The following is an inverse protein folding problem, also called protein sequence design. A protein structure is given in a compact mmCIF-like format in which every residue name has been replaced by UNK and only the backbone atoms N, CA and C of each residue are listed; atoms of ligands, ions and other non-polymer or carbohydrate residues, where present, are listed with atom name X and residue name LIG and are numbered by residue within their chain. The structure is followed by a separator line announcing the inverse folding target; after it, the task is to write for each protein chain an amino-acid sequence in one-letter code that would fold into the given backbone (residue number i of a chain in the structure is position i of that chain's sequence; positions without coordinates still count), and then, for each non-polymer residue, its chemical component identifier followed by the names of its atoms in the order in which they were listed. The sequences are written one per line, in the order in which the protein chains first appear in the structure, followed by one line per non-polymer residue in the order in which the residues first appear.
data_IF_180221147582
#
_entry.id   IF_180221147582
#
_cell.length_a   1.000
_cell.length_b   1.000
_cell.length_c   1.000
_cell.angle_alpha   90.00
_cell.angle_beta   90.00
_cell.angle_gamma   90.00
#
_symmetry.space_group_name_H-M   'P 1'
#
loop_
_entity.id
_entity.type
_entity.pdbx_description
1 polymer ?
#
# COMPACT_ATOMS: atom_id res chain seq x y z
N UNK A 1 3.09 15.71 17.59
CA UNK A 1 2.61 14.44 17.69
C UNK A 1 1.27 14.40 17.09
N UNK A 2 1.40 13.25 15.90
CA UNK A 2 0.21 13.05 15.23
C UNK A 2 -1.01 13.07 16.20
N UNK A 3 -2.13 13.46 15.78
CA UNK A 3 -2.92 13.37 16.84
C UNK A 3 -3.83 12.00 16.82
N UNK A 4 -4.51 11.37 17.90
CA UNK A 4 -4.68 9.95 18.04
C UNK A 4 -6.16 10.10 17.34
N UNK A 5 -6.09 8.99 16.35
CA UNK A 5 -7.38 8.45 15.83
C UNK A 5 -8.43 8.26 16.51
N UNK A 6 -9.49 8.66 16.57
CA UNK A 6 -10.36 8.55 17.24
C UNK A 6 -10.96 6.77 17.51
N UNK A 7 -11.32 6.51 18.74
CA UNK A 7 -11.61 5.05 18.86
C UNK A 7 -12.89 4.84 17.84
N UNK A 8 -14.18 5.40 17.73
CA UNK A 8 -14.64 5.24 17.22
C UNK A 8 -14.84 5.07 15.52
N UNK A 9 -13.94 5.64 15.04
CA UNK A 9 -13.13 5.96 13.72
C UNK A 9 -12.35 4.79 13.33
N UNK A 10 -11.86 4.13 14.36
CA UNK A 10 -10.98 2.74 14.29
C UNK A 10 -11.73 1.79 14.12
N UNK A 11 -13.12 1.67 14.94
CA UNK A 11 -13.77 0.96 15.02
C UNK A 11 -14.20 0.48 13.91
N UNK A 12 -15.41 1.58 13.16
CA UNK A 12 -16.22 1.81 11.59
C UNK A 12 -15.42 1.36 11.10
N UNK A 13 -14.18 1.72 10.79
CA UNK A 13 -13.22 1.36 9.61
C UNK A 13 -12.68 -0.02 9.66
N UNK A 14 -12.76 -0.44 11.21
CA UNK A 14 -12.95 -1.75 11.12
C UNK A 14 -14.12 -2.62 10.44
N UNK A 15 -15.32 -2.67 10.78
CA UNK A 15 -16.35 -3.22 10.51
C UNK A 15 -16.78 -2.44 9.20
N UNK A 16 -16.55 -1.45 8.47
CA UNK A 16 -16.89 -1.74 7.04
C UNK A 16 -15.59 -2.01 6.17
N UNK A 17 -14.35 -2.89 6.88
CA UNK A 17 -13.72 -3.26 6.21
C UNK A 17 -13.68 -4.86 5.86
N UNK A 18 -14.25 -5.24 4.89
CA UNK A 18 -14.16 -6.95 4.49
C UNK A 18 -12.51 -7.34 4.86
N UNK A 19 -12.18 -8.06 5.70
CA UNK A 19 -11.09 -8.86 5.64
C UNK A 19 -10.88 -9.65 4.71
N UNK A 20 -12.12 -10.73 4.29
CA UNK A 20 -11.35 -11.61 3.23
C UNK A 20 -11.27 -10.59 1.59
N UNK A 21 -11.84 -9.72 1.88
CA UNK A 21 -11.27 -8.91 -0.15
C UNK A 21 -9.97 -8.15 0.44
N UNK A 22 -9.44 -7.55 1.38
CA UNK A 22 -8.38 -7.30 2.05
C UNK A 22 -7.02 -8.22 1.63
N UNK A 23 -7.39 -9.49 2.19
CA UNK A 23 -6.48 -10.46 2.00
C UNK A 23 -6.50 -11.62 0.79
N UNK A 24 -7.96 -11.49 0.26
CA UNK A 24 -7.75 -11.99 -1.59
C UNK A 24 -6.81 -11.37 -2.44
N UNK A 25 -6.11 -10.20 -1.85
CA UNK A 25 -5.15 -9.09 -2.51
C UNK A 25 -3.83 -9.98 -2.45
N UNK A 26 -3.83 -10.85 -1.36
CA UNK A 26 -2.52 -11.66 -1.55
C UNK A 26 -2.24 -12.63 -1.14
N UNK A 27 -3.39 -13.29 -0.77
CA UNK A 27 -3.59 -14.76 -0.73
C UNK A 27 -5.10 -15.56 -1.79
N UNK A 28 -4.70 -16.80 -2.41
CA UNK A 28 -5.84 -17.03 -2.83
C UNK A 28 -6.58 -17.97 -1.98
N UNK A 29 -7.69 -17.24 -1.71
CA UNK A 29 -8.51 -18.25 -0.86
C UNK A 29 -9.44 -19.18 -1.39
N UNK A 30 -10.03 -20.14 -0.70
CA UNK A 30 -10.91 -21.03 -1.21
C UNK A 30 -12.05 -20.98 0.14
N UNK A 31 -13.00 -21.08 -0.16
CA UNK A 31 -14.20 -21.71 0.58
C UNK A 31 -14.41 -22.86 1.62
N UNK A 32 -13.87 -23.07 2.99
CA UNK A 32 -14.03 -23.95 3.54
C UNK A 32 -14.87 -24.26 4.90
N UNK A 33 -16.23 -23.85 4.15
CA UNK A 33 -17.06 -23.96 4.98
C UNK A 33 -18.30 -22.55 5.39
N UNK A 34 -19.39 -23.16 5.75
CA UNK A 34 -19.96 -21.64 5.77
C UNK A 34 -19.40 -20.37 6.69
N UNK A 35 -19.20 -19.22 5.41
CA UNK A 35 -18.41 -18.67 6.14
C UNK A 35 -17.08 -18.23 6.47
N UNK A 36 -16.52 -19.19 6.50
CA UNK A 36 -14.62 -19.69 6.46
C UNK A 36 -14.18 -19.85 4.92
N UNK A 37 -13.44 -19.40 5.14
CA UNK A 37 -12.02 -19.14 3.61
C UNK A 37 -10.75 -20.15 4.40
N UNK A 38 -10.35 -20.32 3.52
CA UNK A 38 -8.56 -21.27 3.82
C UNK A 38 -7.82 -20.78 2.70
N UNK A 39 -6.55 -20.65 2.64
CA UNK A 39 -5.64 -20.35 1.91
C UNK A 39 -3.95 -20.83 2.83
N UNK A 40 -3.16 -20.85 1.65
CA UNK A 40 -1.70 -21.05 2.45
C UNK A 40 -1.70 -19.67 2.73
N UNK A 41 -0.80 -19.64 4.28
CA UNK A 41 -0.38 -19.14 5.10
C UNK A 41 0.76 -17.70 4.34
N UNK A 42 0.29 -16.20 4.34
CA UNK A 42 1.34 -15.77 3.64
C UNK A 42 2.58 -15.29 4.38
N UNK A 43 2.65 -16.03 5.81
CA UNK A 43 3.49 -15.94 7.32
C UNK A 43 4.68 -17.32 7.18
N UNK A 44 4.65 -17.49 6.60
CA UNK A 44 5.72 -18.96 6.60
C UNK A 44 5.11 -19.88 5.23
N UNK A 45 6.15 -20.80 5.37
CA UNK A 45 6.07 -21.72 4.03
C UNK A 45 5.09 -23.24 4.56
N UNK A 46 3.89 -23.37 3.69
CA UNK A 46 3.24 -24.31 3.71
C UNK A 46 3.08 -24.95 2.59
N UNK A 47 2.64 -26.10 2.49
CA UNK A 47 2.05 -27.16 1.47
C UNK A 47 0.70 -27.01 1.66
N UNK A 48 -0.34 -27.58 2.49
CA UNK A 48 -1.22 -27.46 2.63
C UNK A 48 -1.88 -26.18 3.21
N UNK A 49 -2.88 -25.83 2.93
CA UNK A 49 -3.74 -24.48 3.37
C UNK A 49 -4.00 -24.81 5.11
N UNK A 50 -3.75 -23.63 5.64
CA UNK A 50 -3.83 -23.73 7.37
C UNK A 50 -4.18 -22.75 7.62
N UNK A 51 -4.00 -21.44 6.78
CA UNK A 51 -4.77 -20.10 6.91
C UNK A 51 -6.31 -20.11 6.80
N UNK A 52 -6.91 -19.52 7.86
CA UNK A 52 -8.17 -19.64 7.71
C UNK A 52 -8.67 -18.06 7.96
N UNK A 53 -9.66 -17.63 7.10
CA UNK A 53 -10.32 -15.87 7.73
C UNK A 53 -11.77 -16.77 7.39
N UNK A 54 -12.54 -15.49 8.44
CA UNK A 54 -13.56 -15.58 8.89
C UNK A 54 -14.32 -14.05 8.80
N UNK A 55 -14.62 -13.59 8.16
CA UNK A 55 -15.20 -12.39 7.65
C UNK A 55 -16.14 -11.96 8.83
N UNK A 56 -17.11 -12.78 9.14
CA UNK A 56 -18.12 -12.73 9.68
C UNK A 56 -17.44 -11.72 10.99
N UNK A 57 -16.29 -12.67 11.53
CA UNK A 57 -15.92 -12.04 13.01
C UNK A 57 -14.97 -11.00 12.57
N UNK A 58 -14.40 -10.94 11.58
CA UNK A 58 -13.47 -10.09 11.22
C UNK A 58 -12.25 -10.54 11.50
N UNK A 59 -11.54 -11.74 11.52
CA UNK A 59 -10.18 -12.18 12.40
C UNK A 59 -9.93 -13.77 11.17
N UNK A 60 -8.46 -13.75 11.24
CA UNK A 60 -7.60 -14.43 10.76
C UNK A 60 -7.02 -15.58 11.41
N UNK A 61 -6.77 -16.68 11.41
CA UNK A 61 -5.78 -17.79 11.54
C UNK A 61 -5.20 -18.55 11.13
N UNK A 62 -3.75 -18.74 11.38
CA UNK A 62 -2.89 -19.93 10.64
C UNK A 62 -2.96 -20.57 12.02
N UNK A 63 -3.65 -22.09 11.73
CA UNK A 63 -2.87 -22.91 12.31
C UNK A 63 -2.31 -23.85 12.16
N UNK A 64 -1.10 -23.41 11.11
CA UNK A 64 0.36 -23.88 11.32
C UNK A 64 1.55 -23.11 11.64
N UNK A 65 1.31 -22.30 11.81
CA UNK A 65 2.02 -21.12 12.54
C UNK A 65 1.66 -20.15 14.07
N UNK A 66 0.40 -20.60 13.86
CA UNK A 66 -0.50 -19.82 15.02
C UNK A 66 -0.52 -18.01 15.13
N UNK A 67 -0.31 -17.94 13.73
CA UNK A 67 -0.29 -16.22 13.93
C UNK A 67 -1.86 -15.92 13.28
N UNK A 68 -2.08 -14.71 14.11
CA UNK A 68 -3.62 -14.30 14.28
C UNK A 68 -4.11 -13.08 14.74
N UNK A 69 -5.03 -12.49 13.73
CA UNK A 69 -5.37 -11.12 14.30
C UNK A 69 -6.63 -11.18 13.33
N UNK A 70 -6.70 -9.46 13.08
CA UNK A 70 -7.81 -8.77 12.84
C UNK A 70 -7.10 -7.87 11.19
N UNK A 71 -8.17 -7.04 10.30
CA UNK A 71 -7.47 -6.68 9.52
C UNK A 71 -6.15 -5.86 9.30
N UNK A 72 -6.58 -4.77 10.27
CA UNK A 72 -5.08 -4.10 10.91
C UNK A 72 -3.82 -5.56 11.43
N UNK A 73 -3.92 -6.07 11.84
CA UNK A 73 -2.80 -6.78 12.35
C UNK A 73 -2.52 -7.59 11.29
N UNK A 74 -3.18 -7.99 9.84
CA UNK A 74 -2.50 -8.34 9.07
C UNK A 74 -2.20 -7.23 7.76
N UNK A 75 -2.81 -6.29 7.63
CA UNK A 75 -1.67 -5.31 6.83
C UNK A 75 -0.75 -4.76 7.14
N UNK A 76 -1.12 -4.53 8.47
CA UNK A 76 0.51 -4.32 9.19
C UNK A 76 1.96 -5.21 8.98
N UNK A 77 1.43 -6.30 9.12
CA UNK A 77 2.42 -7.47 9.05
C UNK A 77 3.06 -7.73 7.30
N UNK A 78 1.91 -7.62 6.96
CA UNK A 78 2.20 -7.58 5.40
C UNK A 78 2.94 -6.57 4.55
N UNK A 79 2.73 -4.89 4.94
CA UNK A 79 3.38 -4.40 4.30
C UNK A 79 4.70 -3.26 5.33
N UNK A 80 4.43 -4.16 6.70
CA UNK A 80 5.40 -3.50 7.48
C UNK A 80 5.18 -1.67 8.12
N UNK A 81 3.81 -1.59 7.54
CA UNK A 81 3.58 -0.43 8.13
C UNK A 81 2.99 -0.33 9.53
N UNK A 82 3.00 0.79 10.40
CA UNK A 82 2.37 1.15 11.58
C UNK A 82 0.89 1.13 11.55
N UNK A 83 0.31 1.02 12.94
CA UNK A 83 -0.98 1.36 13.21
C UNK A 83 -2.03 2.57 12.34
N UNK A 84 -1.19 3.26 12.83
CA UNK A 84 -1.95 4.96 12.28
C UNK A 84 -1.92 4.78 10.97
N UNK A 85 -1.07 4.51 9.95
CA UNK A 85 -1.00 4.69 8.64
C UNK A 85 -1.56 3.17 8.04
N UNK A 86 -2.04 2.34 8.82
CA UNK A 86 -3.09 1.03 8.15
C UNK A 86 -4.36 2.00 8.32
N UNK A 87 -4.63 2.46 9.39
CA UNK A 87 -6.08 2.89 9.47
C UNK A 87 -6.41 3.73 8.93
N UNK A 88 -4.86 4.62 8.62
CA UNK A 88 -5.51 5.93 7.45
C UNK A 88 -5.82 5.50 5.64
N UNK A 89 -4.64 4.47 5.86
CA UNK A 89 -5.08 3.70 4.36
C UNK A 89 -6.35 3.44 4.14
N UNK A 90 -6.63 2.30 5.09
CA UNK A 90 -8.19 1.33 4.96
C UNK A 90 -9.30 2.50 4.75
N UNK A 91 -8.98 3.29 6.06
CA UNK A 91 -10.17 4.19 5.47
C UNK A 91 -10.32 5.42 4.46
N UNK A 92 -9.00 5.55 3.53
CA UNK A 92 -9.18 5.83 2.43
C UNK A 92 -9.88 5.29 1.65
N UNK A 93 -9.36 3.70 1.49
CA UNK A 93 -10.10 2.35 0.20
C UNK A 93 -11.64 2.66 0.49
N UNK A 94 -11.95 2.46 1.77
CA UNK A 94 -13.60 2.58 1.99
C UNK A 94 -14.07 4.10 1.79
N UNK A 95 -13.56 5.10 1.46
CA UNK A 95 -14.08 6.13 1.27
C UNK A 95 -14.40 6.89 2.70
N UNK A 96 -13.74 6.68 3.78
CA UNK A 96 -14.40 7.14 5.29
C UNK A 96 -13.34 8.42 5.69
N UNK A 97 -14.00 9.68 6.33
CA UNK A 97 -13.22 10.24 6.75
C UNK A 97 -12.74 10.17 7.88
N UNK A 98 -11.37 9.89 8.83
CA UNK A 98 -10.79 10.25 9.65
C UNK A 98 -10.89 11.42 10.78
N UNK A 99 -11.64 11.31 11.97
CA UNK A 99 -10.98 12.43 13.33
C UNK A 99 -10.22 12.06 14.17
N UNK A 100 -9.41 13.16 14.72
CA UNK A 100 -8.23 12.98 15.73
C UNK A 100 -8.29 13.64 16.45
N UNK A 101 -8.18 13.18 18.12
CA UNK A 101 -8.29 14.24 19.18
C UNK A 101 -7.27 14.26 19.61
N UNK A 102 -6.98 15.71 20.21
CA UNK A 102 -6.32 16.14 20.88
C UNK A 102 -4.63 16.53 20.16
N UNK A 103 -4.80 16.78 18.94
CA UNK A 103 -4.04 16.88 17.91
C UNK A 103 -3.70 18.58 17.90
N UNK A 104 -2.26 18.99 17.90
CA UNK A 104 -2.45 20.58 18.13
C UNK A 104 -2.77 21.02 16.51
N UNK A 105 -3.13 22.37 16.30
CA UNK A 105 -3.32 22.76 14.92
C UNK A 105 -2.57 22.09 13.97
N UNK A 106 -1.07 22.32 14.30
CA UNK A 106 -0.03 22.10 13.72
C UNK A 106 0.41 20.93 13.00
N UNK A 107 -0.04 19.87 13.62
CA UNK A 107 -0.30 18.15 13.53
C UNK A 107 -0.85 18.00 12.05
N UNK A 108 -1.90 18.56 11.60
CA UNK A 108 -2.30 18.67 10.43
C UNK A 108 -2.14 18.85 9.56
N UNK A 109 -1.20 19.89 9.56
CA UNK A 109 -0.47 20.68 8.45
C UNK A 109 0.56 19.18 8.34
N UNK A 110 1.28 19.23 9.00
CA UNK A 110 2.37 18.02 9.06
C UNK A 110 2.03 16.71 8.18
N UNK A 111 0.95 16.00 8.80
CA UNK A 111 0.00 14.96 8.04
C UNK A 111 -0.49 15.24 6.65
N UNK A 112 -1.04 16.54 6.18
CA UNK A 112 -1.33 17.02 5.28
C UNK A 112 0.35 17.06 4.04
N UNK A 113 1.37 17.51 4.59
CA UNK A 113 2.51 17.91 3.63
C UNK A 113 3.31 16.63 3.45
N UNK A 114 3.13 15.46 4.59
CA UNK A 114 3.46 14.15 4.38
C UNK A 114 2.95 13.45 3.41
N UNK A 115 1.79 13.44 2.87
CA UNK A 115 0.66 13.11 2.17
C UNK A 115 0.92 13.99 0.39
N UNK A 116 1.03 15.20 0.80
CA UNK A 116 1.30 15.86 -0.28
C UNK A 116 3.07 15.32 -1.19
N UNK A 117 3.91 14.89 0.13
CA UNK A 117 5.45 14.90 -0.36
C UNK A 117 5.09 13.19 -1.13
N UNK A 118 4.94 12.50 -0.67
CA UNK A 118 4.43 10.88 -0.95
C UNK A 118 3.47 10.75 -2.31
N UNK A 119 2.38 12.21 -2.66
CA UNK A 119 1.91 12.00 -3.91
C UNK A 119 3.09 12.65 -5.17
N UNK A 120 3.86 13.94 -4.36
CA UNK A 120 4.81 13.73 -5.63
C UNK A 120 5.68 13.04 -5.85
N UNK A 121 6.21 12.08 -4.65
CA UNK A 121 7.06 11.23 -5.39
C UNK A 121 6.87 10.23 -6.22
N UNK A 122 5.13 9.78 -5.94
CA UNK A 122 4.26 8.63 -7.26
C UNK A 122 4.52 9.39 -7.85
N UNK A 123 4.35 10.66 -8.43
CA UNK A 123 4.11 11.62 -9.83
C UNK A 123 5.44 11.33 -10.30
N UNK A 124 6.82 11.40 -9.55
CA UNK A 124 7.86 11.62 -10.16
C UNK A 124 8.47 10.29 -10.49
N UNK A 125 8.13 9.21 -9.72
CA UNK A 125 8.69 7.99 -9.94
C UNK A 125 7.86 7.42 -11.60
N UNK A 126 6.63 7.54 -11.34
CA UNK A 126 6.23 7.42 -12.89
C UNK A 126 6.41 8.03 -13.73
N UNK A 127 7.30 9.65 -13.83
CA UNK A 127 7.30 10.53 -14.90
C UNK A 127 8.95 9.32 -15.12
N UNK A 128 9.79 9.24 -14.25
CA UNK A 128 11.10 8.78 -14.70
C UNK A 128 11.26 7.08 -15.36
N UNK A 129 9.76 6.88 -14.96
CA UNK A 129 9.57 5.28 -15.58
C UNK A 129 9.17 5.57 -16.85
N UNK A 130 8.64 6.20 -17.26
CA UNK A 130 8.49 6.17 -18.89
C UNK A 130 9.39 7.02 -19.59
N UNK A 131 10.29 7.83 -19.12
CA UNK A 131 11.12 8.32 -19.61
C UNK A 131 12.28 7.54 -19.98
N UNK A 132 12.34 6.14 -19.45
CA UNK A 132 13.23 5.14 -19.34
C UNK A 132 12.80 5.12 -20.88
N UNK A 133 11.61 4.46 -21.86
CA UNK A 133 11.30 4.83 -22.64
C UNK A 133 11.50 5.08 -23.55
N UNK A 134 12.09 6.66 -23.79
CA UNK A 134 11.79 7.53 -24.70
C UNK A 134 13.15 7.87 -24.92
N UNK A 135 13.17 8.17 -26.44
CA UNK A 135 14.44 8.47 -27.11
C UNK A 135 15.84 9.23 -27.12
N UNK A 136 15.46 9.93 -25.70
CA UNK A 136 16.53 9.95 -25.05
C UNK A 136 17.34 9.65 -24.10
N UNK A 137 16.59 8.10 -23.59
CA UNK A 137 17.12 7.10 -22.67
C UNK A 137 18.43 5.96 -23.48
N UNK A 138 18.59 6.07 -24.82
CA UNK A 138 18.62 5.10 -25.63
C UNK A 138 20.31 4.71 -24.87
N UNK A 139 20.45 5.69 -24.23
CA UNK A 139 22.57 4.99 -23.63
C UNK A 139 21.73 4.68 -22.16
N UNK A 140 21.35 4.87 -21.54
CA UNK A 140 20.59 4.12 -20.31
C UNK A 140 19.80 2.51 -20.81
N UNK A 141 19.27 2.56 -21.47
CA UNK A 141 18.70 1.23 -22.34
C UNK A 141 19.69 0.35 -22.23
N UNK A 142 20.69 0.62 -23.23
CA UNK A 142 22.53 -0.07 -23.56
C UNK A 142 22.66 -0.34 -22.13
N UNK A 143 22.66 0.78 -21.76
CA UNK A 143 23.54 0.09 -20.10
C UNK A 143 22.87 -0.61 -19.14
N UNK A 144 21.29 -0.82 -18.91
CA UNK A 144 20.47 -1.94 -18.45
C UNK A 144 20.55 -2.74 -19.26
N UNK A 145 20.71 -3.11 -20.58
CA UNK A 145 20.52 -4.29 -21.51
C UNK A 145 22.01 -4.91 -20.87
N UNK A 146 23.12 -4.54 -21.21
CA UNK A 146 24.30 -4.94 -21.18
C UNK A 146 24.36 -5.84 -19.74
N UNK A 147 24.06 -5.11 -18.40
CA UNK A 147 23.89 -5.81 -17.32
C UNK A 147 22.76 -6.56 -16.82
N UNK A 148 21.56 -7.03 -17.99
CA UNK A 148 20.74 -7.94 -17.95
C UNK A 148 20.26 -7.42 -17.40
N UNK A 149 19.31 -6.53 -17.18
CA UNK A 149 18.05 -6.10 -17.02
C UNK A 149 17.43 -5.98 -18.32
N UNK A 150 16.08 -6.52 -18.37
CA UNK A 150 15.08 -6.31 -19.40
C UNK A 150 14.45 -5.16 -19.08
N UNK A 151 13.01 -5.74 -19.95
CA UNK A 151 11.89 -4.26 -19.90
C UNK A 151 10.95 -4.87 -18.65
N UNK A 152 11.06 -5.81 -18.34
CA UNK A 152 10.03 -6.76 -17.14
C UNK A 152 10.31 -6.49 -16.15
N UNK A 153 12.06 -7.03 -15.85
CA UNK A 153 12.99 -6.44 -14.53
C UNK A 153 13.12 -4.91 -14.26
N UNK A 154 12.80 -3.72 -14.96
CA UNK A 154 12.73 -2.40 -15.16
C UNK A 154 11.89 -2.40 -14.83
N UNK A 155 10.95 -2.26 -15.25
CA UNK A 155 9.18 -2.51 -14.53
C UNK A 155 9.25 -2.89 -13.05
N UNK A 156 9.45 -3.90 -12.78
CA UNK A 156 9.51 -5.04 -11.37
C UNK A 156 10.10 -4.02 -10.46
N UNK A 157 11.37 -3.45 -11.04
CA UNK A 157 11.91 -2.83 -9.70
C UNK A 157 11.71 -1.42 -9.91
N UNK A 158 10.83 -0.50 -10.70
CA UNK A 158 10.87 0.67 -10.77
C UNK A 158 11.62 1.63 -11.39
N UNK A 159 12.52 1.20 -12.19
CA UNK A 159 13.72 1.64 -12.37
C UNK A 159 13.01 2.93 -13.38
N UNK A 160 13.79 3.87 -13.20
CA UNK A 160 13.32 5.34 -14.46
C UNK A 160 14.44 5.78 -15.05
N UNK A 161 14.45 7.00 -16.10
CA UNK A 161 15.29 7.47 -16.48
C UNK A 161 15.01 9.36 -16.10
N UNK A 162 16.13 9.99 -15.08
CA UNK A 162 15.82 11.42 -15.60
C UNK A 162 16.75 11.79 -16.61
N UNK A 163 15.70 12.97 -17.20
CA UNK A 163 16.40 13.84 -18.38
C UNK A 163 16.80 14.91 -18.08
N UNK A 164 17.79 15.24 -19.19
CA UNK A 164 19.02 16.21 -18.89
C UNK A 164 17.66 17.49 -18.77
N UNK A 165 17.87 18.39 -17.73
CA UNK A 165 17.29 19.45 -17.24
C UNK A 165 16.40 19.72 -16.14
N UNK A 166 16.47 20.44 -15.19
CA UNK A 166 16.15 20.53 -14.31
C UNK A 166 14.44 21.00 -14.04
N UNK A 167 14.01 21.40 -14.88
CA UNK A 167 12.72 22.40 -14.90
C UNK A 167 11.44 20.97 -15.60
N UNK A 168 11.91 19.98 -15.87
CA UNK A 168 10.88 18.90 -16.61
C UNK A 168 9.90 18.30 -15.73
N UNK A 169 9.94 18.30 -14.17
CA UNK A 169 9.33 17.71 -13.26
C UNK A 169 8.50 18.98 -12.84
N UNK A 170 9.04 20.22 -12.86
CA UNK A 170 8.06 21.05 -12.02
C UNK A 170 7.04 21.49 -12.68
N UNK A 171 6.45 21.39 -13.65
CA UNK A 171 5.37 21.71 -14.25
C UNK A 171 4.66 21.02 -14.33
N UNK A 172 4.75 19.52 -13.97
CA UNK A 172 3.60 18.62 -13.93
C UNK A 172 3.09 18.30 -12.29
N UNK A 173 4.03 18.30 -11.27
CA UNK A 173 3.57 18.26 -10.39
C UNK A 173 2.44 19.73 -9.64
N UNK A 174 2.89 20.76 -10.16
CA UNK A 174 2.00 21.90 -9.51
C UNK A 174 0.83 22.16 -10.26
N UNK A 175 0.56 21.50 -11.79
CA UNK A 175 -0.49 21.77 -12.49
C UNK A 175 -1.73 20.56 -12.11
N UNK A 176 -2.00 19.26 -11.03
CA UNK A 176 -2.64 18.94 -11.01
C UNK A 176 -3.13 19.83 -9.23
N UNK A 177 -3.08 20.33 -8.85
CA UNK A 177 -3.15 21.36 -7.63
C UNK A 177 -3.97 22.25 -7.84
N UNK A 178 -4.67 22.50 -9.15
CA UNK A 178 -5.39 23.50 -9.41
C UNK A 178 -6.58 23.14 -9.81
N UNK A 179 -6.77 22.05 -9.26
CA UNK A 179 -8.68 21.69 -10.11
C UNK A 179 -9.36 21.74 -8.70
#
# INVERSE_FOLDING_TARGET
MAGLIRKEDIDEVRARTDIREIIEGYVSLKSAGIGTFKGLCPFHDERMPSFNVRPQVGSYHCFGCGESGDVYSFVMAMEHTSFVETVERLAARIGYTLHYEGGKPGDRYEAGMRRRMLDAHKIAAEFFERNLYSADAQEAQRFLGARGFDPAATRKFGVGYAPRGWDHQIGRASCRERV
#
